data_IF_035836380833
#
_entry.id   IF_035836380833
#
_cell.length_a   1.000
_cell.length_b   1.000
_cell.length_c   1.000
_cell.angle_alpha   90.00
_cell.angle_beta   90.00
_cell.angle_gamma   90.00
#
_symmetry.space_group_name_H-M   'P 1'
#
loop_
_entity.id
_entity.type
_entity.pdbx_description
1 polymer ?
#
# COMPACT_ATOMS: atom_id res chain seq x y z
N UNK A 1 -38.97 -1.78 6.05
CA UNK A 1 -37.88 -1.79 6.12
C UNK A 1 -36.85 -2.91 7.04
N UNK A 2 -35.74 -3.30 6.12
CA UNK A 2 -34.68 -4.46 6.78
C UNK A 2 -34.18 -3.77 7.98
N UNK A 3 -34.48 -4.06 9.30
CA UNK A 3 -33.57 -3.78 10.10
C UNK A 3 -32.07 -4.10 9.99
N UNK A 4 -31.10 -3.18 10.22
CA UNK A 4 -29.77 -3.00 10.31
C UNK A 4 -29.61 -4.09 11.28
N UNK A 5 -28.12 -5.32 10.58
CA UNK A 5 -27.73 -5.94 11.45
C UNK A 5 -26.61 -6.37 10.84
N UNK A 6 -25.53 -6.09 11.80
CA UNK A 6 -24.04 -6.25 11.41
C UNK A 6 -23.92 -7.76 10.92
N UNK A 7 -23.16 -8.03 9.82
CA UNK A 7 -22.70 -9.03 9.31
C UNK A 7 -21.85 -9.76 9.88
N UNK A 8 -21.31 -9.47 10.51
CA UNK A 8 -19.96 -9.63 11.52
C UNK A 8 -20.16 -10.02 13.21
N UNK A 9 -20.66 -8.77 13.76
CA UNK A 9 -20.73 -9.28 14.82
C UNK A 9 -22.22 -9.57 15.46
N UNK A 10 -23.15 -9.12 14.60
CA UNK A 10 -25.01 -9.92 14.70
C UNK A 10 -25.72 -8.69 15.19
N UNK A 11 -25.05 -7.80 15.94
CA UNK A 11 -25.52 -6.36 16.58
C UNK A 11 -26.37 -6.05 15.91
N UNK A 12 -27.35 -5.38 15.73
CA UNK A 12 -28.95 -4.70 15.21
C UNK A 12 -28.49 -3.10 15.86
N UNK A 13 -29.28 -2.21 15.01
CA UNK A 13 -29.19 -0.39 15.06
C UNK A 13 -29.26 -0.19 16.59
N UNK A 14 -29.77 -0.91 17.68
CA UNK A 14 -30.13 -0.38 19.27
C UNK A 14 -28.60 -0.83 19.73
N UNK A 15 -27.42 -1.64 19.41
CA UNK A 15 -26.21 -1.81 19.75
C UNK A 15 -25.25 -1.28 18.95
N UNK A 16 -25.43 -1.13 17.86
CA UNK A 16 -24.45 -0.70 17.22
C UNK A 16 -24.59 -0.08 15.97
N UNK A 17 -23.87 0.94 15.42
CA UNK A 17 -23.78 2.11 14.40
C UNK A 17 -23.69 1.52 12.75
N UNK A 18 -24.84 1.70 11.75
CA UNK A 18 -24.51 0.87 10.81
C UNK A 18 -23.49 1.94 10.42
N UNK A 19 -22.20 1.18 9.08
CA UNK A 19 -21.17 1.77 8.15
C UNK A 19 -21.19 1.53 6.53
N UNK A 20 -20.46 2.41 5.72
CA UNK A 20 -20.39 1.94 4.68
C UNK A 20 -19.34 1.14 4.58
N UNK A 21 -19.28 -0.37 4.40
CA UNK A 21 -18.23 -1.05 4.07
C UNK A 21 -17.66 -0.89 1.94
N UNK A 22 -16.47 -0.84 2.02
CA UNK A 22 -15.98 -1.26 0.92
C UNK A 22 -15.44 -2.09 0.62
N UNK A 23 -15.88 -3.26 -0.28
CA UNK A 23 -15.45 -4.33 -0.25
C UNK A 23 -14.27 -5.05 -0.61
N UNK A 24 -13.31 -3.92 -1.78
CA UNK A 24 -12.03 -3.67 -1.60
C UNK A 24 -12.06 -2.17 -0.94
N UNK A 25 -11.15 -1.97 -0.11
CA UNK A 25 -11.08 -0.48 0.26
C UNK A 25 -10.67 0.35 -0.73
N UNK A 26 -11.04 1.85 -0.99
CA UNK A 26 -10.51 2.62 -2.16
C UNK A 26 -9.14 2.73 -2.20
N UNK A 27 -8.59 2.61 -0.22
CA UNK A 27 -7.31 2.74 -0.82
C UNK A 27 -6.15 1.78 -1.62
N UNK A 28 -7.12 0.54 -2.07
CA UNK A 28 -6.87 -0.82 -3.41
C UNK A 28 -7.16 -0.14 -4.15
N UNK A 29 -7.97 0.93 -4.46
CA UNK A 29 -9.08 0.86 -5.87
C UNK A 29 -10.14 0.37 -5.53
N UNK A 30 -10.65 0.01 -4.86
CA UNK A 30 -12.23 -0.89 -4.88
C UNK A 30 -13.20 0.55 -4.83
N UNK A 31 -14.27 0.22 -5.52
CA UNK A 31 -15.31 1.02 -5.83
C UNK A 31 -16.76 0.48 -5.55
N UNK A 32 -16.35 -1.08 -4.85
CA UNK A 32 -17.78 -1.62 -5.09
C UNK A 32 -18.12 -1.44 -3.17
N UNK A 33 -19.17 -0.90 -2.84
CA UNK A 33 -19.70 -0.50 -1.65
C UNK A 33 -20.93 -2.01 -0.56
N UNK A 34 -20.89 -1.97 0.92
CA UNK A 34 -21.89 -2.47 0.68
C UNK A 34 -22.68 -1.36 2.18
N UNK A 35 -23.78 -0.83 1.77
CA UNK A 35 -24.52 -0.34 2.68
C UNK A 35 -25.48 -0.76 3.88
N UNK A 36 -25.12 -0.53 5.35
CA UNK A 36 -25.99 -0.51 6.02
C UNK A 36 -26.05 -2.29 6.39
N UNK A 37 -24.95 -3.13 6.08
CA UNK A 37 -24.39 -4.36 6.33
C UNK A 37 -23.33 -4.28 7.54
N UNK A 38 -22.50 -3.45 7.78
CA UNK A 38 -21.39 -3.66 8.85
C UNK A 38 -21.68 -2.29 9.42
N UNK A 39 -21.46 -2.52 10.89
CA UNK A 39 -21.14 -1.77 12.01
C UNK A 39 -19.58 -0.89 11.75
N UNK A 40 -19.82 0.25 12.09
CA UNK A 40 -18.88 0.93 12.48
C UNK A 40 -17.21 0.61 13.17
N UNK A 41 -17.75 -0.09 14.40
CA UNK A 41 -16.66 -0.71 15.03
C UNK A 41 -15.92 -2.32 14.41
N UNK A 42 -16.87 -3.13 14.02
CA UNK A 42 -16.48 -4.11 12.66
C UNK A 42 -15.36 -3.42 11.67
N UNK A 43 -16.31 -2.52 10.96
CA UNK A 43 -15.16 -1.68 10.10
C UNK A 43 -13.96 -1.10 10.20
N UNK A 44 -14.00 -0.65 11.31
CA UNK A 44 -12.80 0.29 11.97
C UNK A 44 -11.51 -0.97 12.48
N UNK A 45 -12.16 -2.27 12.70
CA UNK A 45 -11.42 -2.69 13.43
C UNK A 45 -10.85 -4.09 12.19
N UNK A 46 -11.77 -4.18 11.02
CA UNK A 46 -11.18 -4.70 10.12
C UNK A 46 -9.95 -4.05 8.99
N UNK A 47 -10.18 -2.34 8.96
CA UNK A 47 -9.36 -1.09 8.81
C UNK A 47 -8.38 -1.27 9.28
N UNK A 48 -7.95 -1.56 10.71
CA UNK A 48 -6.55 -1.60 11.45
C UNK A 48 -6.50 -3.06 11.25
N UNK A 49 -6.91 -4.13 11.63
CA UNK A 49 -6.16 -5.32 11.50
C UNK A 49 -5.84 -6.04 10.30
N UNK A 50 -6.78 -6.09 9.09
CA UNK A 50 -6.43 -6.70 7.98
C UNK A 50 -6.52 -5.49 6.92
N UNK A 51 -7.35 -4.38 6.64
CA UNK A 51 -6.71 -3.80 5.04
C UNK A 51 -5.27 -2.91 5.08
N UNK A 52 -5.18 -2.07 6.44
CA UNK A 52 -4.11 -0.85 6.74
C UNK A 52 -2.73 -2.11 6.76
N UNK A 53 -2.74 -3.00 7.16
CA UNK A 53 -1.54 -3.63 7.07
C UNK A 53 -0.92 -4.57 5.58
N UNK A 54 -2.15 -4.77 4.86
CA UNK A 54 -1.96 -5.59 3.85
C UNK A 54 -1.86 -4.03 2.45
N UNK A 55 -2.37 -3.38 2.84
CA UNK A 55 -1.87 -2.15 1.95
C UNK A 55 -0.42 -1.45 2.48
N UNK A 56 -0.03 -1.71 3.44
CA UNK A 56 1.49 -1.37 3.81
C UNK A 56 2.67 -2.61 3.09
N UNK A 57 2.37 -3.39 3.71
CA UNK A 57 3.25 -4.90 2.64
C UNK A 57 3.39 -4.63 1.39
N UNK A 58 2.17 -4.20 0.56
CA UNK A 58 2.10 -4.54 -0.72
C UNK A 58 2.30 -3.23 -1.80
N UNK A 59 2.54 -2.54 -1.51
CA UNK A 59 2.96 -1.07 -1.95
C UNK A 59 3.18 -1.10 -3.62
N UNK A 60 4.27 -2.19 -4.10
CA UNK A 60 4.37 -2.33 -5.57
C UNK A 60 3.40 -2.31 -6.43
N UNK A 61 2.13 -3.11 -5.37
CA UNK A 61 0.71 -3.40 -5.97
C UNK A 61 -0.07 -2.49 -6.44
N UNK A 62 -0.32 -1.12 -5.57
CA UNK A 62 -0.32 -0.40 -5.84
C UNK A 62 0.23 1.10 -6.82
N UNK A 63 1.14 0.84 -6.82
CA UNK A 63 1.97 1.72 -7.45
C UNK A 63 1.89 1.12 -9.06
N UNK A 64 1.91 0.03 -9.35
CA UNK A 64 2.06 -1.31 -10.67
C UNK A 64 0.36 -0.87 -11.51
N UNK A 65 -0.77 -0.40 -10.58
CA UNK A 65 -2.36 -0.05 -11.01
C UNK A 65 -2.27 1.61 -10.59
N UNK A 66 -1.24 2.05 -10.80
CA UNK A 66 -1.67 2.98 -10.73
C UNK A 66 -2.68 4.09 -9.63
N UNK A 67 -2.99 2.93 -8.38
CA UNK A 67 -3.71 3.49 -7.46
C UNK A 67 -3.26 4.44 -6.57
N UNK A 68 -3.82 5.50 -6.38
CA UNK A 68 -3.80 7.09 -5.77
C UNK A 68 -3.93 7.08 -4.50
N UNK A 69 -3.36 7.10 -3.65
CA UNK A 69 -3.55 7.42 -2.57
C UNK A 69 -4.65 8.68 -1.96
N UNK A 70 -5.37 8.94 -1.02
CA UNK A 70 -6.24 10.15 -0.84
C UNK A 70 -5.97 11.83 -0.85
N UNK A 71 -4.16 11.64 -0.84
CA UNK A 71 -3.57 12.77 -1.43
C UNK A 71 -3.28 13.15 -2.68
N UNK A 72 -3.80 12.18 -3.69
CA UNK A 72 -3.91 12.31 -4.80
C UNK A 72 -2.63 11.72 -5.68
N UNK A 73 -1.55 10.68 -4.74
CA UNK A 73 0.04 10.76 -5.20
C UNK A 73 -0.35 8.82 -5.03
N UNK A 74 0.55 8.50 -6.28
CA UNK A 74 0.89 7.22 -6.27
C UNK A 74 1.65 6.60 -5.27
N UNK A 75 1.66 5.49 -4.74
CA UNK A 75 2.73 5.13 -3.53
C UNK A 75 4.05 4.63 -3.76
N UNK A 76 4.65 5.05 -3.51
CA UNK A 76 6.25 4.32 -4.02
C UNK A 76 6.67 3.34 -3.61
N UNK A 77 7.71 2.80 -4.11
CA UNK A 77 8.07 1.20 -3.68
C UNK A 77 9.53 1.32 -3.43
N UNK A 78 9.98 0.87 -2.06
CA UNK A 78 10.96 1.18 -1.64
C UNK A 78 11.93 0.11 -2.46
N UNK A 79 13.15 0.46 -2.95
CA UNK A 79 13.98 -0.31 -3.74
C UNK A 79 15.65 0.02 -3.21
N UNK A 80 16.06 -0.75 -4.01
CA UNK A 80 18.12 -0.69 -3.97
C UNK A 80 18.28 -0.32 -5.38
N UNK A 81 18.89 0.75 -5.64
CA UNK A 81 19.69 0.74 -6.85
C UNK A 81 21.47 0.27 -6.73
N UNK A 82 21.84 -0.67 -7.81
CA UNK A 82 22.70 -0.94 -7.98
C UNK A 82 23.73 -0.03 -8.62
N UNK A 83 24.16 0.45 -8.32
CA UNK A 83 25.60 1.16 -9.60
C UNK A 83 26.61 1.24 -9.34
N UNK A 84 27.81 1.24 -9.83
CA UNK A 84 29.34 1.36 -9.62
C UNK A 84 29.89 0.40 -8.57
N UNK A 85 29.06 -1.12 -8.08
CA UNK A 85 29.46 -1.42 -7.16
C UNK A 85 28.42 -1.10 -5.49
N UNK A 86 27.98 0.25 -5.92
CA UNK A 86 27.46 0.94 -4.64
C UNK A 86 25.92 0.24 -4.67
N UNK A 87 25.31 0.40 -3.37
CA UNK A 87 23.68 -0.03 -3.37
C UNK A 87 23.41 1.26 -2.60
N UNK A 88 22.59 2.12 -2.89
CA UNK A 88 21.62 3.38 -2.55
C UNK A 88 19.90 2.72 -2.43
N UNK A 89 19.58 3.09 -1.50
CA UNK A 89 17.87 3.19 -0.89
C UNK A 89 17.59 4.33 -1.69
N UNK A 90 16.80 3.49 -2.76
CA UNK A 90 15.70 4.49 -3.89
C UNK A 90 14.44 4.03 -3.18
N UNK A 91 13.36 5.07 -4.08
CA UNK A 91 12.29 4.89 -3.93
C UNK A 91 11.12 4.75 -5.54
N UNK A 92 10.56 3.74 -6.09
CA UNK A 92 10.39 4.04 -7.25
C UNK A 92 9.21 4.28 -7.49
N UNK A 93 8.89 4.92 -8.86
CA UNK A 93 7.33 5.34 -9.18
C UNK A 93 6.54 4.31 -9.55
N UNK A 94 5.86 5.04 -10.19
CA UNK A 94 4.55 3.76 -11.52
C UNK A 94 5.47 3.05 -11.84
N UNK A 95 6.18 4.13 -12.90
CA UNK A 95 6.82 3.84 -14.33
C UNK A 95 7.87 2.77 -13.57
N UNK A 96 8.65 2.26 -12.65
CA UNK A 96 9.52 1.61 -12.32
C UNK A 96 11.03 2.55 -12.20
N UNK A 97 11.02 4.15 -12.37
CA UNK A 97 11.91 4.79 -12.17
C UNK A 97 11.99 5.21 -10.60
N UNK A 98 13.23 5.72 -9.81
CA UNK A 98 13.64 6.58 -8.63
C UNK A 98 12.96 7.77 -8.83
N UNK A 99 12.20 8.01 -7.63
CA UNK A 99 11.42 9.72 -7.71
C UNK A 99 12.50 10.30 -7.24
N UNK A 100 13.44 9.93 -6.57
CA UNK A 100 14.67 10.78 -6.10
C UNK A 100 15.74 9.55 -6.08
N UNK A 101 16.87 10.17 -6.37
CA UNK A 101 18.14 9.39 -6.43
C UNK A 101 18.92 10.25 -5.19
N UNK A 102 19.21 9.68 -3.55
CA UNK A 102 20.36 10.72 -3.25
C UNK A 102 21.61 10.48 -3.25
N UNK A 103 22.55 11.88 -3.41
CA UNK A 103 24.01 11.81 -3.29
C UNK A 103 24.86 10.93 -2.76
N UNK A 104 25.60 10.33 -3.58
CA UNK A 104 26.51 8.96 -2.83
C UNK A 104 27.72 10.14 -2.32
N UNK A 105 27.72 10.55 -1.09
CA UNK A 105 29.04 10.93 -0.40
C UNK A 105 29.92 10.30 0.05
N UNK A 106 31.29 9.83 -0.32
CA UNK A 106 32.47 9.34 0.18
C UNK A 106 33.62 10.43 0.82
N UNK A 107 34.31 10.24 1.82
CA UNK A 107 35.61 11.05 2.10
C UNK A 107 35.97 11.69 1.17
N UNK A 108 36.04 11.37 -0.13
CA UNK A 108 36.66 12.34 -1.08
C UNK A 108 36.17 12.51 -2.34
N UNK A 109 34.90 12.19 -2.20
CA UNK A 109 34.02 12.13 -3.34
C UNK A 109 32.98 12.19 -3.40
N UNK A 110 32.22 13.23 -4.15
CA UNK A 110 30.65 13.32 -3.81
C UNK A 110 29.60 13.13 -5.50
N UNK A 111 29.02 11.93 -5.41
CA UNK A 111 27.92 11.24 -6.56
C UNK A 111 26.88 12.06 -6.88
N UNK A 112 26.30 12.09 -7.54
CA UNK A 112 24.85 12.90 -7.84
C UNK A 112 24.18 12.54 -9.29
N UNK A 113 23.05 11.54 -8.83
CA UNK A 113 22.23 10.59 -10.32
C UNK A 113 20.75 11.42 -10.46
N UNK A 114 21.14 11.55 -11.60
CA UNK A 114 19.22 11.82 -11.59
C UNK A 114 18.97 12.79 -12.71
N UNK A 115 17.80 13.53 -13.30
CA UNK A 115 17.82 13.89 -14.58
C UNK A 115 18.38 15.50 -14.30
N UNK A 116 18.90 15.52 -15.47
CA UNK A 116 20.22 16.79 -15.69
C UNK A 116 19.62 18.29 -14.58
N UNK A 117 18.32 18.91 -14.88
CA UNK A 117 18.02 19.41 -14.01
C UNK A 117 18.29 19.85 -12.39
N UNK A 118 18.21 17.97 -12.09
CA UNK A 118 17.92 17.85 -10.42
C UNK A 118 19.31 18.04 -10.07
N UNK A 119 20.21 17.22 -11.06
CA UNK A 119 22.02 17.49 -10.96
C UNK A 119 22.36 18.29 -10.85
N UNK A 120 22.26 19.68 -11.96
CA UNK A 120 22.53 21.09 -11.90
C UNK A 120 22.53 21.75 -10.97
N UNK A 121 20.75 21.38 -10.38
CA UNK A 121 20.90 22.42 -9.20
C UNK A 121 21.33 21.92 -7.98
N UNK A 122 21.11 20.87 -7.47
CA UNK A 122 22.33 20.17 -6.32
C UNK A 122 23.33 20.48 -6.72
N UNK A 123 24.14 20.14 -8.11
CA UNK A 123 26.01 21.08 -8.06
C UNK A 123 25.66 22.57 -7.89
N UNK A 124 24.84 23.33 -7.87
CA UNK A 124 25.03 25.10 -7.22
C UNK A 124 24.49 24.82 -5.97
N UNK A 125 23.37 23.94 -5.17
CA UNK A 125 23.62 24.10 -3.85
C UNK A 125 24.58 23.58 -3.16
N UNK A 126 25.48 22.53 -3.49
CA UNK A 126 26.29 21.61 -3.04
C UNK A 126 27.86 22.65 -2.86
N UNK A 127 28.16 23.19 -4.32
CA UNK A 127 29.25 24.40 -4.04
C UNK A 127 29.16 25.74 -3.76
N UNK A 128 27.97 26.15 -3.17
CA UNK A 128 27.42 27.27 -2.17
C UNK A 128 27.93 26.62 -0.65
N UNK A 129 27.90 25.41 -0.23
CA UNK A 129 28.34 25.04 1.00
C UNK A 129 29.69 24.35 0.97
N UNK A 130 30.70 24.23 -0.26
CA UNK A 130 31.74 23.36 -0.13
C UNK A 130 32.19 24.08 -1.56
N UNK A 131 33.16 25.19 -1.94
CA UNK A 131 33.38 26.05 -2.89
C UNK A 131 34.68 25.27 -3.58
N UNK A 132 35.62 24.63 -2.94
CA UNK A 132 36.57 23.80 -3.79
C UNK A 132 36.21 22.52 -3.87
N UNK A 133 34.99 22.03 -4.41
CA UNK A 133 34.51 20.93 -4.93
C UNK A 133 34.45 21.19 -6.50
N UNK A 134 35.15 20.54 -7.43
CA UNK A 134 35.43 19.93 -9.19
C UNK A 134 34.65 19.29 -9.43
N UNK A 135 33.44 19.82 -10.13
CA UNK A 135 32.57 18.73 -10.61
C UNK A 135 33.14 18.39 -11.85
N UNK A 136 33.00 16.93 -12.19
CA UNK A 136 33.95 16.20 -13.25
C UNK A 136 31.82 14.87 -13.95
N UNK A 137 32.29 15.17 -15.32
CA UNK A 137 31.07 14.98 -15.86
C UNK A 137 31.20 13.16 -16.19
N UNK A 138 30.54 11.88 -15.77
CA UNK A 138 30.32 10.68 -15.96
C UNK A 138 30.26 10.18 -17.29
N UNK A 139 30.93 9.91 -18.04
CA UNK A 139 30.64 8.94 -19.26
C UNK A 139 30.04 7.99 -19.26
N UNK A 140 28.28 8.08 -18.86
CA UNK A 140 27.40 6.75 -19.06
C UNK A 140 27.82 5.78 -20.07
N UNK A 141 27.87 6.25 -21.30
CA UNK A 141 28.31 5.21 -22.27
C UNK A 141 29.67 4.04 -21.39
N UNK A 142 30.44 4.11 -20.33
CA UNK A 142 31.55 3.27 -20.41
C UNK A 142 31.14 2.67 -18.66
N UNK A 143 29.85 2.80 -17.92
CA UNK A 143 29.79 2.43 -16.86
C UNK A 143 28.59 1.63 -17.71
N UNK A 144 28.50 0.26 -16.41
CA UNK A 144 27.46 -0.43 -16.08
C UNK A 144 26.00 0.58 -16.19
N UNK A 145 24.95 -0.15 -16.54
CA UNK A 145 23.58 0.98 -16.19
C UNK A 145 23.26 0.88 -14.93
N UNK A 146 22.72 1.68 -14.25
CA UNK A 146 22.03 1.40 -13.05
C UNK A 146 21.14 0.51 -13.07
N UNK A 147 21.14 -0.69 -12.27
CA UNK A 147 19.81 -1.42 -11.97
C UNK A 147 19.12 -1.25 -10.50
N UNK A 148 17.99 -1.01 -10.42
CA UNK A 148 17.10 -0.96 -9.36
C UNK A 148 16.57 -2.40 -9.17
N UNK A 149 16.38 -2.77 -8.09
CA UNK A 149 15.95 -3.76 -7.04
C UNK A 149 15.22 -3.86 -6.33
N UNK A 150 13.77 -4.44 -6.73
CA UNK A 150 12.90 -4.33 -5.29
C UNK A 150 12.72 -5.80 -4.83
N UNK A 151 12.22 -6.33 -3.89
CA UNK A 151 12.18 -7.11 -3.42
C UNK A 151 10.38 -7.57 -3.04
N UNK A 152 9.90 -8.35 -3.44
CA UNK A 152 8.26 -8.92 -3.08
C UNK A 152 8.76 -10.43 -1.91
N UNK A 153 8.46 -9.74 -0.99
CA UNK A 153 7.91 -11.08 0.27
C UNK A 153 6.92 -11.83 0.01
N UNK A 154 6.43 -12.88 -0.87
CA UNK A 154 5.38 -14.12 -0.72
C UNK A 154 4.96 -14.47 0.35
N UNK A 155 5.80 -14.03 1.74
CA UNK A 155 5.51 -15.25 2.82
C UNK A 155 4.35 -13.81 3.50
N UNK A 156 4.50 -12.68 3.10
CA UNK A 156 3.54 -11.74 3.36
C UNK A 156 1.99 -11.94 2.94
N UNK A 157 1.90 -13.08 2.12
CA UNK A 157 0.69 -13.74 1.28
C UNK A 157 0.09 -14.61 2.54
N UNK A 158 0.70 -15.31 3.61
CA UNK A 158 0.34 -16.11 4.38
C UNK A 158 0.96 -15.50 5.63
N UNK A 159 0.46 -14.14 5.86
CA UNK A 159 0.32 -13.74 6.86
C UNK A 159 -1.15 -13.76 7.59
N UNK A 160 -1.52 -13.94 8.71
CA UNK A 160 -3.01 -13.54 9.37
C UNK A 160 -3.89 -12.36 8.30
N UNK A 161 -3.41 -11.55 8.26
CA UNK A 161 -3.88 -9.87 7.45
C UNK A 161 -4.41 -10.60 6.30
N UNK A 162 -3.55 -11.22 5.68
CA UNK A 162 -3.70 -11.46 3.97
C UNK A 162 -4.62 -12.11 3.85
N UNK A 163 -4.79 -13.49 4.99
CA UNK A 163 -5.73 -14.22 4.69
C UNK A 163 -7.37 -14.17 5.32
N UNK A 164 -7.13 -12.65 6.03
CA UNK A 164 -8.87 -11.97 6.58
C UNK A 164 -8.82 -11.18 5.57
N UNK A 165 -8.40 -10.78 4.82
CA UNK A 165 -8.26 -9.66 3.93
C UNK A 165 -8.93 -10.40 2.64
N UNK A 166 -8.62 -11.65 2.35
CA UNK A 166 -9.23 -12.34 1.03
C UNK A 166 -10.20 -12.57 1.37
N UNK A 167 -10.68 -13.32 2.87
CA UNK A 167 -12.33 -13.80 3.64
C UNK A 167 -13.26 -13.40 3.45
N UNK A 168 -12.75 -11.48 4.14
CA UNK A 168 -13.26 -10.42 4.11
C UNK A 168 -13.76 -10.09 2.74
N UNK A 169 -13.19 -9.90 1.32
CA UNK A 169 -13.61 -9.82 0.40
C UNK A 169 -14.47 -10.26 -0.14
N UNK A 170 -14.05 -11.86 -0.12
CA UNK A 170 -14.85 -12.83 -0.42
C UNK A 170 -16.33 -12.94 0.02
N UNK A 171 -16.40 -12.23 1.25
CA UNK A 171 -17.44 -12.57 2.42
C UNK A 171 -18.16 -11.12 2.18
N UNK A 172 -17.81 -10.02 1.77
CA UNK A 172 -18.79 -9.07 1.38
C UNK A 172 -19.56 -8.96 0.31
N UNK A 173 -18.57 -9.41 -1.06
CA UNK A 173 -18.79 -10.13 -2.49
C UNK A 173 -20.45 -11.29 -2.37
N UNK A 174 -20.31 -12.00 -1.36
CA UNK A 174 -21.32 -12.71 -1.71
C UNK A 174 -22.25 -12.17 -0.49
N UNK A 175 -21.93 -11.42 0.09
CA UNK A 175 -23.20 -10.67 0.97
C UNK A 175 -23.85 -10.16 -0.26
N UNK A 176 -23.20 -8.82 -1.16
CA UNK A 176 -23.59 -7.75 -2.12
C UNK A 176 -24.41 -8.96 -2.75
N UNK A 177 -23.76 -10.02 -3.03
CA UNK A 177 -24.73 -10.57 -4.34
C UNK A 177 -26.17 -11.60 -3.93
N UNK A 178 -26.34 -11.63 -2.74
CA UNK A 178 -27.37 -12.55 -1.97
C UNK A 178 -28.76 -12.28 -0.97
N UNK A 179 -28.43 -10.50 -0.62
CA UNK A 179 -28.55 -9.89 0.33
C UNK A 179 -27.84 -9.98 1.18
N UNK A 180 -27.62 -8.66 1.49
CA UNK A 180 -26.69 -8.89 3.39
C UNK A 180 -27.84 -9.42 4.37
N UNK A 181 -29.09 -8.39 4.18
CA UNK A 181 -30.01 -9.09 5.08
C UNK A 181 -30.50 -10.65 5.59
N UNK A 182 -30.30 -11.41 4.55
CA UNK A 182 -30.98 -12.47 4.75
C UNK A 182 -29.57 -13.58 5.16
N UNK A 183 -28.18 -12.83 4.77
CA UNK A 183 -27.00 -13.56 5.23
C UNK A 183 -26.74 -13.21 6.56
N UNK A 184 -27.27 -12.42 7.27
CA UNK A 184 -27.36 -11.97 8.48
C UNK A 184 -28.10 -13.06 9.54
N UNK A 185 -29.21 -13.34 8.61
CA UNK A 185 -30.36 -14.06 8.73
C UNK A 185 -30.29 -16.02 9.07
N UNK A 186 -29.78 -16.17 7.87
CA UNK A 186 -28.93 -17.63 7.64
C UNK A 186 -28.46 -18.15 8.74
N UNK A 187 -28.33 -18.91 8.96
CA UNK A 187 -27.19 -19.85 10.07
C UNK A 187 -25.87 -20.16 8.74
N UNK A 188 -25.00 -19.59 7.99
CA UNK A 188 -24.22 -19.38 7.56
C UNK A 188 -22.88 -19.08 8.36
N UNK A 189 -23.23 -19.59 9.64
CA UNK A 189 -22.57 -20.13 11.05
C UNK A 189 -21.20 -20.09 10.35
N UNK A 190 -20.98 -20.97 9.61
CA UNK A 190 -19.29 -21.34 9.61
C UNK A 190 -18.24 -20.25 9.00
N UNK A 191 -19.05 -19.43 8.00
CA UNK A 191 -18.51 -18.56 7.84
C UNK A 191 -18.44 -17.00 8.47
N UNK A 192 -19.50 -16.77 9.49
CA UNK A 192 -19.44 -15.24 10.35
C UNK A 192 -18.79 -16.07 11.79
N UNK A 193 -19.05 -17.22 11.95
CA UNK A 193 -17.91 -17.80 12.80
C UNK A 193 -16.45 -18.00 13.04
N UNK A 194 -16.35 -18.44 11.62
CA UNK A 194 -14.41 -18.38 11.01
C UNK A 194 -14.09 -16.80 10.59
N UNK A 195 -15.21 -15.85 10.85
CA UNK A 195 -14.80 -14.33 10.91
C UNK A 195 -14.65 -13.65 12.31
N UNK A 196 -15.89 -13.88 12.76
CA UNK A 196 -16.16 -13.35 14.07
C UNK A 196 -15.19 -14.18 15.46
N UNK A 197 -14.44 -15.43 15.09
CA UNK A 197 -13.58 -16.00 15.93
C UNK A 197 -12.36 -15.01 15.77
N UNK A 198 -11.99 -14.60 14.45
CA UNK A 198 -11.01 -13.82 14.29
C UNK A 198 -10.41 -12.40 14.34
N UNK A 199 -12.05 -11.74 14.76
CA UNK A 199 -11.82 -10.17 15.48
C UNK A 199 -12.42 -10.16 16.79
N UNK A 200 -12.66 -11.89 17.34
CA UNK A 200 -12.44 -11.58 19.11
C UNK A 200 -11.28 -12.48 19.46
N UNK A 201 -10.21 -12.67 18.64
CA UNK A 201 -8.81 -13.52 19.52
C UNK A 201 -7.57 -12.54 18.60
#
# INVERSE_FOLDING_TARGET
>A
MAQFRCIYCLKDEQEATPSISHIFPTSLGGTLELNDAVCQSCNSLINRETEEPFRRDWPFLLSLLGIRSRREKVPLVPAILHYEGERVKVYLNAEGEPSHVPPVIEATQVKKFGPGEEVEQFKKDYAEKHPNVVWTGMDLAKTSPPVSEFQLDFSKLCMPYARRFAAKVAFERLCQLRDPHEMAKQDHNTISVFLGFFLNN
#
